data_IF_985776024362
#
_entry.id   IF_985776024362
#
_cell.length_a   1.000
_cell.length_b   1.000
_cell.length_c   1.000
_cell.angle_alpha   90.00
_cell.angle_beta   90.00
_cell.angle_gamma   90.00
#
_symmetry.space_group_name_H-M   'P 1'
#
loop_
_entity.id
_entity.type
_entity.pdbx_description
1 polymer ?
#
# COMPACT_ATOMS: atom_id res chain seq x y z
N UNK A 1 -2.00 20.85 -24.26
CA UNK A 1 -1.55 20.63 -22.82
C UNK A 1 -0.84 19.92 -23.17
N UNK A 2 0.69 19.92 -22.75
CA UNK A 2 2.00 19.33 -22.70
C UNK A 2 1.68 18.20 -21.18
N UNK A 3 1.91 17.50 -21.26
CA UNK A 3 1.67 16.06 -20.11
C UNK A 3 2.56 16.68 -19.22
N UNK A 4 2.66 16.29 -17.78
CA UNK A 4 3.62 16.94 -16.91
C UNK A 4 4.77 15.27 -17.52
N UNK A 5 5.47 15.53 -17.19
CA UNK A 5 6.93 14.74 -16.87
C UNK A 5 6.60 13.77 -16.00
N UNK A 6 6.39 12.39 -16.45
CA UNK A 6 6.70 11.60 -14.98
C UNK A 6 8.10 10.75 -14.83
N UNK A 7 7.87 10.67 -13.80
CA UNK A 7 9.21 9.36 -13.19
C UNK A 7 9.61 7.96 -13.71
N UNK A 8 7.95 7.62 -13.70
CA UNK A 8 7.95 5.95 -14.68
C UNK A 8 7.99 4.82 -13.41
N UNK A 9 7.87 5.40 -12.30
CA UNK A 9 6.92 4.73 -11.06
C UNK A 9 5.46 4.07 -11.34
N UNK A 10 5.27 2.39 -11.57
CA UNK A 10 4.19 2.15 -11.34
C UNK A 10 3.01 2.71 -10.60
N UNK A 11 3.40 2.80 -9.34
CA UNK A 11 2.84 3.26 -8.36
C UNK A 11 1.86 4.64 -9.05
N UNK A 12 2.80 5.51 -10.05
CA UNK A 12 1.85 6.84 -10.43
C UNK A 12 0.66 6.48 -11.63
N UNK A 13 0.99 5.20 -12.45
CA UNK A 13 -0.19 4.31 -13.40
C UNK A 13 -1.05 4.07 -12.41
N UNK A 14 -1.17 3.57 -11.18
CA UNK A 14 -2.25 2.89 -10.40
C UNK A 14 -2.35 3.52 -9.08
N UNK A 15 -2.00 4.62 -9.20
CA UNK A 15 -2.43 5.32 -7.49
C UNK A 15 -3.65 6.12 -7.46
N UNK A 16 -4.31 5.88 -8.81
CA UNK A 16 -6.25 5.80 -8.22
C UNK A 16 -6.79 4.72 -8.04
N UNK A 17 -6.53 3.86 -7.39
CA UNK A 17 -6.65 2.37 -6.97
C UNK A 17 -5.83 2.78 -5.61
N UNK A 18 -6.36 2.74 -4.33
CA UNK A 18 -5.87 1.96 -3.15
C UNK A 18 -5.10 0.58 -3.17
N UNK A 19 -6.61 -0.51 -3.69
CA UNK A 19 -6.41 -1.32 -3.43
C UNK A 19 -5.07 -2.17 -4.61
N UNK A 20 -5.00 -1.70 -5.45
CA UNK A 20 -4.01 -1.46 -6.25
C UNK A 20 -2.52 -1.64 -5.72
N UNK A 21 -2.35 -0.17 -4.95
CA UNK A 21 -1.12 0.33 -4.33
C UNK A 21 -1.06 -0.99 -3.55
N UNK A 22 -1.77 -1.23 -2.39
CA UNK A 22 -1.33 -1.98 -1.46
C UNK A 22 -1.06 -3.33 -2.00
N UNK A 23 -1.79 -3.90 -3.23
CA UNK A 23 -1.34 -5.50 -3.72
C UNK A 23 -0.29 -5.54 -4.18
N UNK A 24 0.41 -4.20 -5.30
CA UNK A 24 1.52 -4.14 -6.11
C UNK A 24 2.10 -4.24 -5.11
N UNK A 25 2.73 -3.55 -3.60
CA UNK A 25 3.43 -3.61 -2.31
C UNK A 25 3.73 -4.86 -2.04
N UNK A 26 2.81 -5.59 -2.13
CA UNK A 26 2.93 -7.39 -1.28
C UNK A 26 3.85 -8.06 -2.91
N UNK A 27 3.38 -7.85 -3.95
CA UNK A 27 3.78 -8.40 -5.32
C UNK A 27 5.71 -7.64 -5.27
N UNK A 28 5.74 -7.11 -5.27
CA UNK A 28 6.94 -5.87 -4.81
C UNK A 28 8.36 -6.63 -3.73
N UNK A 29 7.88 -7.55 -3.11
CA UNK A 29 8.63 -7.62 -1.82
C UNK A 29 9.14 -8.99 -1.99
N UNK A 30 10.50 -8.11 -2.16
CA UNK A 30 11.85 -9.44 -2.62
C UNK A 30 11.71 -9.61 -3.93
N UNK A 31 11.23 -8.65 -4.88
CA UNK A 31 10.93 -8.94 -6.14
C UNK A 31 11.31 -7.73 -7.24
N UNK A 32 11.97 -8.03 -8.72
CA UNK A 32 12.21 -7.00 -9.23
C UNK A 32 10.76 -6.79 -10.13
N UNK A 33 10.84 -5.58 -9.91
CA UNK A 33 9.44 -4.53 -10.62
C UNK A 33 9.09 -5.22 -12.44
N UNK A 34 9.99 -5.08 -12.91
CA UNK A 34 9.83 -5.30 -14.17
C UNK A 34 9.31 -6.62 -14.66
N UNK A 35 9.88 -7.88 -13.59
CA UNK A 35 8.81 -9.27 -13.53
C UNK A 35 7.48 -8.97 -13.25
N UNK A 36 7.23 -8.45 -11.96
CA UNK A 36 6.46 -8.46 -11.22
C UNK A 36 5.21 -7.54 -11.29
N UNK A 37 5.34 -6.64 -12.68
CA UNK A 37 4.15 -5.96 -12.96
C UNK A 37 3.25 -6.69 -14.25
N UNK A 38 4.12 -7.55 -15.31
CA UNK A 38 2.75 -8.38 -16.00
C UNK A 38 1.72 -9.26 -15.21
N UNK A 39 2.35 -9.31 -13.92
CA UNK A 39 1.79 -10.76 -13.07
C UNK A 39 0.42 -9.50 -11.93
N UNK A 40 1.27 -8.15 -11.51
CA UNK A 40 -0.04 -7.36 -11.44
C UNK A 40 -1.07 -6.96 -12.04
N UNK A 41 -1.13 -7.08 -13.06
CA UNK A 41 -2.04 -6.49 -14.22
C UNK A 41 -2.71 -7.55 -14.05
N UNK A 42 -2.48 -9.01 -14.56
CA UNK A 42 -3.22 -9.93 -14.61
C UNK A 42 -3.78 -10.30 -13.80
N UNK A 43 -3.25 -10.20 -12.35
CA UNK A 43 -4.32 -9.92 -10.82
C UNK A 43 -5.03 -9.23 -10.22
N UNK A 44 -4.98 -7.84 -11.40
CA UNK A 44 -5.71 -6.71 -10.79
C UNK A 44 -6.99 -7.00 -12.08
N UNK A 45 -6.84 -7.85 -12.90
CA UNK A 45 -7.76 -7.96 -14.07
C UNK A 45 -8.37 -8.76 -13.58
N UNK A 46 -7.73 -9.99 -13.28
CA UNK A 46 -8.87 -11.13 -12.51
C UNK A 46 -9.57 -11.24 -11.34
N UNK A 47 -8.59 -10.46 -10.21
CA UNK A 47 -9.16 -10.17 -9.18
C UNK A 47 -9.79 -8.54 -9.00
N UNK A 48 -10.59 -7.87 -9.99
CA UNK A 48 -10.64 -6.47 -9.57
C UNK A 48 -10.94 -6.07 -8.06
N UNK A 49 -11.40 -6.18 -7.18
CA UNK A 49 -11.84 -6.23 -6.28
C UNK A 49 -11.32 -6.90 -4.81
N UNK A 50 -11.23 -6.48 -4.15
CA UNK A 50 -11.31 -7.42 -2.63
C UNK A 50 -12.10 -8.53 -1.82
N UNK A 51 -13.21 -8.31 -2.73
CA UNK A 51 -14.42 -9.04 -2.60
C UNK A 51 -14.06 -10.39 -3.77
N UNK A 52 -13.02 -10.00 -5.01
CA UNK A 52 -12.74 -11.20 -5.93
C UNK A 52 -11.68 -12.03 -5.68
N UNK A 53 -10.66 -10.81 -4.90
CA UNK A 53 -9.53 -12.13 -4.58
C UNK A 53 -9.89 -12.67 -3.26
N UNK A 54 -10.54 -12.35 -2.32
CA UNK A 54 -10.91 -13.02 -1.08
C UNK A 54 -11.78 -14.44 -1.38
N UNK A 55 -12.43 -14.42 -2.42
CA UNK A 55 -12.92 -15.50 -2.87
C UNK A 55 -11.96 -16.56 -3.85
N UNK A 56 -11.01 -15.92 -4.15
CA UNK A 56 -10.26 -16.56 -4.84
C UNK A 56 -9.41 -18.31 -4.53
N UNK A 57 -9.56 -18.97 -5.41
CA UNK A 57 -8.76 -19.99 -5.56
C UNK A 57 -7.28 -20.09 -4.87
N UNK A 58 -6.89 -20.66 -3.85
CA UNK A 58 -5.81 -20.71 -3.10
C UNK A 58 -4.59 -21.22 -3.85
N UNK A 59 -4.83 -22.24 -4.73
CA UNK A 59 -4.10 -22.73 -5.98
C UNK A 59 -3.87 -22.19 -7.12
N UNK A 60 -5.05 -21.71 -7.51
CA UNK A 60 -5.05 -20.69 -8.70
C UNK A 60 -4.36 -19.61 -8.46
N UNK A 61 -4.12 -18.65 -7.04
CA UNK A 61 -3.11 -17.61 -7.11
C UNK A 61 -1.83 -17.94 -6.81
N UNK A 62 -1.99 -19.42 -6.34
CA UNK A 62 -0.43 -19.56 -5.92
C UNK A 62 -0.19 -19.78 -7.46
N UNK A 63 -0.39 -20.62 -8.26
CA UNK A 63 -0.18 -21.11 -10.00
C UNK A 63 0.34 -19.61 -10.47
N UNK A 64 -0.60 -18.42 -10.58
CA UNK A 64 -0.14 -17.06 -11.20
C UNK A 64 0.91 -16.91 -10.72
N UNK A 65 0.95 -16.63 -9.20
CA UNK A 65 2.25 -16.34 -8.47
C UNK A 65 3.54 -16.25 -8.75
N UNK A 66 3.68 -18.04 -9.09
CA UNK A 66 5.27 -18.88 -9.17
C UNK A 66 6.21 -18.08 -9.81
N UNK A 67 5.79 -17.54 -11.13
CA UNK A 67 7.05 -16.57 -11.40
C UNK A 67 7.81 -15.59 -10.78
N UNK A 68 7.26 -15.25 -9.83
CA UNK A 68 7.51 -14.26 -8.82
C UNK A 68 8.30 -15.02 -8.01
N UNK A 69 8.38 -16.15 -7.24
CA UNK A 69 8.90 -16.73 -6.36
C UNK A 69 8.12 -16.60 -5.11
N UNK A 70 7.71 -17.43 -4.01
CA UNK A 70 7.49 -17.05 -2.49
C UNK A 70 5.98 -17.00 -2.70
N UNK A 71 5.55 -17.71 -3.68
CA UNK A 71 3.98 -17.82 -3.90
C UNK A 71 2.99 -18.32 -3.51
N UNK A 72 3.64 -18.88 -2.50
CA UNK A 72 2.18 -19.58 -1.26
C UNK A 72 2.36 -18.65 -0.56
N UNK A 73 3.71 -17.78 -0.27
CA UNK A 73 3.36 -16.62 1.08
C UNK A 73 2.63 -15.60 0.57
N UNK A 74 2.80 -15.49 -0.57
CA UNK A 74 2.20 -14.06 -1.36
C UNK A 74 0.65 -14.57 -1.30
N UNK A 75 0.27 -15.32 -2.06
CA UNK A 75 -0.85 -16.38 -1.80
C UNK A 75 -2.16 -16.08 -0.57
N UNK A 76 -1.64 -16.59 -0.07
CA UNK A 76 -1.96 -16.74 1.45
C UNK A 76 -1.93 -15.27 1.97
N UNK A 77 -0.91 -14.23 1.53
CA UNK A 77 -1.09 -13.03 2.64
C UNK A 77 -2.39 -12.13 1.67
N UNK A 78 -2.61 -12.64 0.58
CA UNK A 78 -3.13 -11.39 -0.10
C UNK A 78 -4.43 -12.16 -0.16
N UNK A 79 -4.90 -13.17 0.04
CA UNK A 79 -6.42 -14.00 0.75
C UNK A 79 -6.53 -13.21 2.08
N UNK A 80 -5.67 -13.03 2.64
CA UNK A 80 -5.53 -12.51 4.35
C UNK A 80 -5.59 -11.13 3.64
N UNK A 81 -5.58 -10.59 3.27
CA UNK A 81 -5.52 -8.88 2.65
C UNK A 81 -7.04 -8.51 2.22
N UNK A 82 -6.99 -9.61 1.49
CA UNK A 82 -8.42 -8.85 1.27
C UNK A 82 -9.64 -9.12 2.04
N UNK A 83 -9.84 -10.41 3.38
CA UNK A 83 -10.91 -10.71 3.75
C UNK A 83 -10.20 -9.31 5.43
N UNK A 84 -8.92 -8.90 5.68
CA UNK A 84 -9.26 -7.95 6.61
C UNK A 84 -9.54 -7.29 5.88
N UNK A 85 -9.29 -6.26 4.37
CA UNK A 85 -10.03 -5.17 3.56
C UNK A 85 -11.46 -5.00 3.63
N UNK A 86 -12.20 -6.01 4.00
CA UNK A 86 -13.58 -6.60 3.78
C UNK A 86 -14.27 -6.55 5.19
N UNK A 87 -13.66 -6.54 6.51
CA UNK A 87 -13.88 -6.68 7.45
C UNK A 87 -13.40 -5.51 8.20
N UNK A 88 -12.77 -4.48 7.75
CA UNK A 88 -12.76 -3.42 8.04
C UNK A 88 -11.73 -2.67 6.88
N UNK A 89 -12.84 -1.70 5.72
CA UNK A 89 -12.29 -0.80 4.63
C UNK A 89 -11.37 0.10 5.11
N UNK A 90 -10.27 0.22 4.50
CA UNK A 90 -9.75 1.35 4.69
C UNK A 90 -10.36 2.95 4.71
N UNK A 91 -10.71 3.93 5.07
CA UNK A 91 -11.17 4.96 5.45
C UNK A 91 -10.48 5.76 6.10
N UNK A 92 -10.95 7.63 6.07
CA UNK A 92 -9.72 8.89 6.75
C UNK A 92 -10.68 8.53 8.54
N UNK A 93 -11.32 7.66 8.53
CA UNK A 93 -11.93 7.69 10.55
C UNK A 93 -11.26 6.89 11.38
N UNK A 94 -10.17 6.54 10.64
CA UNK A 94 -9.91 5.03 11.65
C UNK A 94 -8.35 4.72 11.21
N UNK A 95 -7.69 4.95 11.88
CA UNK A 95 -5.71 4.90 12.02
C UNK A 95 -5.63 3.47 12.70
N UNK A 96 -4.46 2.82 12.33
CA UNK A 96 -3.67 1.91 13.24
C UNK A 96 -2.39 1.95 13.35
N UNK A 97 -1.69 1.77 14.27
CA UNK A 97 -0.63 1.39 14.68
C UNK A 97 0.30 0.79 13.99
N UNK A 98 1.41 1.57 13.42
CA UNK A 98 2.51 0.42 13.12
C UNK A 98 3.96 0.42 13.37
N UNK A 99 3.96 -0.60 14.48
CA UNK A 99 5.36 -0.46 15.56
C UNK A 99 6.64 0.06 14.80
N UNK A 100 7.22 1.06 15.07
CA UNK A 100 8.48 1.54 14.48
C UNK A 100 8.65 2.45 13.26
N UNK A 101 7.31 2.83 12.95
CA UNK A 101 7.27 3.39 11.58
C UNK A 101 6.72 4.78 11.70
N UNK A 102 7.07 6.15 11.68
CA UNK A 102 8.15 5.58 10.57
C UNK A 102 9.43 6.00 10.95
N UNK A 103 9.63 6.01 12.29
CA UNK A 103 10.77 5.98 12.88
C UNK A 103 11.33 5.04 14.44
N UNK A 104 12.29 4.64 14.28
CA UNK A 104 12.56 3.26 15.22
C UNK A 104 11.69 4.22 16.49
N UNK A 105 10.50 3.87 17.55
CA UNK A 105 9.79 4.24 18.68
C UNK A 105 8.33 4.53 18.32
N UNK A 106 8.33 4.91 17.11
CA UNK A 106 6.97 4.91 17.02
C UNK A 106 5.68 4.09 16.90
N UNK A 107 4.62 4.40 17.68
CA UNK A 107 3.21 3.55 17.68
C UNK A 107 3.59 2.61 18.66
N UNK A 108 4.75 2.69 19.95
CA UNK A 108 4.81 1.81 21.06
C UNK A 108 4.05 2.24 22.35
N UNK A 109 3.20 3.30 22.45
CA UNK A 109 2.11 4.03 23.15
C UNK A 109 0.47 3.95 22.34
N UNK A 110 0.77 2.48 21.02
CA UNK A 110 -0.72 2.53 20.84
C UNK A 110 -0.60 0.64 20.85
N UNK A 111 -1.93 0.10 21.46
CA UNK A 111 -2.03 -1.71 21.75
C UNK A 111 -2.54 -1.81 19.81
N UNK A 112 -1.84 -3.18 19.89
CA UNK A 112 -1.84 -3.75 18.74
C UNK A 112 -3.29 -4.15 17.92
N UNK A 113 -4.75 -3.71 18.80
CA UNK A 113 -5.62 -3.97 18.59
C UNK A 113 -6.14 -2.61 18.33
N UNK A 114 -5.82 -1.81 18.89
CA UNK A 114 -6.29 -0.35 18.91
C UNK A 114 -6.37 0.61 18.07
N UNK A 115 -7.77 1.00 17.84
CA UNK A 115 -7.98 1.59 16.48
C UNK A 115 -8.14 3.47 16.90
N UNK A 116 -7.45 4.39 16.46
CA UNK A 116 -7.12 5.70 16.67
C UNK A 116 -8.50 5.79 15.75
N UNK A 117 -9.14 6.81 16.12
CA UNK A 117 -10.34 8.04 15.58
C UNK A 117 -9.67 9.32 15.35
N UNK A 118 -10.57 9.80 15.13
CA UNK A 118 -10.14 11.01 14.04
C UNK A 118 -9.24 12.15 14.92
N UNK A 119 -10.05 12.60 16.51
CA UNK A 119 -9.54 13.15 17.60
C UNK A 119 -8.77 12.26 18.23
N UNK A 120 -7.98 11.27 17.36
CA UNK A 120 -6.70 10.81 18.43
C UNK A 120 -5.60 11.90 18.11
N UNK A 121 -4.58 12.75 18.77
CA UNK A 121 -3.93 13.08 18.44
C UNK A 121 -2.33 12.25 18.27
N UNK A 122 -2.18 10.84 18.68
CA UNK A 122 -1.44 9.75 17.99
C UNK A 122 -1.31 9.11 16.53
N UNK A 123 -0.59 9.10 16.41
CA UNK A 123 0.22 9.10 14.76
C UNK A 123 -0.22 7.09 14.44
N UNK A 124 -1.02 7.53 13.70
CA UNK A 124 -1.40 5.93 12.57
C UNK A 124 -1.67 5.80 11.31
N UNK A 125 -1.87 4.94 10.87
CA UNK A 125 -2.04 4.80 9.55
C UNK A 125 -3.42 4.32 9.09
N UNK A 126 -3.95 4.36 7.73
CA UNK A 126 -5.36 3.92 7.76
C UNK A 126 -5.40 2.56 7.44
N UNK A 127 -3.99 2.26 6.84
CA UNK A 127 -4.31 0.85 5.87
C UNK A 127 -3.18 -0.05 6.99
N UNK A 128 -2.48 0.50 7.89
CA UNK A 128 -1.50 -0.28 8.66
C UNK A 128 -1.95 -1.57 9.26
N UNK A 129 -3.68 -1.76 9.54
CA UNK A 129 -4.49 -2.96 10.13
C UNK A 129 -3.81 -4.14 9.18
N UNK A 130 -3.71 -3.50 7.56
CA UNK A 130 -3.93 -4.88 6.81
C UNK A 130 -2.82 -5.77 6.38
N UNK A 131 -2.91 -6.65 6.67
CA UNK A 131 -1.70 -7.61 6.08
C UNK A 131 -1.08 -7.25 5.31
N UNK A 132 0.38 -7.21 5.33
CA UNK A 132 1.15 -6.75 4.25
C UNK A 132 1.83 -5.72 3.82
N UNK A 133 1.16 -4.57 5.25
CA UNK A 133 1.39 -3.53 5.00
C UNK A 133 2.79 -2.94 5.89
N UNK A 134 4.06 -3.18 5.30
CA UNK A 134 5.13 -2.82 5.74
C UNK A 134 5.68 -1.44 5.50
N UNK A 135 6.88 -0.77 6.15
CA UNK A 135 7.66 0.76 5.36
C UNK A 135 7.58 0.91 4.43
N UNK A 136 8.03 0.16 3.42
CA UNK A 136 7.72 0.61 1.68
C UNK A 136 5.95 0.31 1.00
N UNK A 137 5.34 -0.21 1.74
CA UNK A 137 3.75 -0.39 1.54
C UNK A 137 3.17 1.24 1.98
N UNK A 138 3.75 1.14 3.34
CA UNK A 138 3.51 2.55 4.07
C UNK A 138 3.91 3.98 3.27
N UNK A 139 5.40 3.78 3.12
CA UNK A 139 5.48 4.67 2.16
C UNK A 139 5.08 5.43 0.92
N UNK A 140 4.98 4.63 0.14
CA UNK A 140 3.95 4.14 -0.89
C UNK A 140 2.77 5.07 -1.03
N UNK A 141 1.68 3.99 -0.14
CA UNK A 141 0.68 4.79 0.43
C UNK A 141 0.81 6.14 0.40
N UNK A 142 1.59 6.41 1.38
CA UNK A 142 1.69 7.83 1.77
C UNK A 142 1.78 9.20 1.10
N UNK A 143 2.74 8.11 -0.02
CA UNK A 143 3.44 9.67 -1.21
C UNK A 143 2.20 9.57 -2.00
N UNK A 144 1.40 8.49 -2.48
CA UNK A 144 0.38 8.24 -3.65
C UNK A 144 -0.43 8.28 -3.71
N UNK A 145 -1.56 7.90 -2.73
CA UNK A 145 -3.08 8.14 -2.14
C UNK A 145 -3.74 8.27 -0.62
N UNK A 146 -2.59 9.00 0.11
CA UNK A 146 -3.35 8.95 1.65
C UNK A 146 -3.52 10.24 1.60
N UNK A 147 -3.55 11.73 0.79
CA UNK A 147 -4.37 12.68 0.30
C UNK A 147 -5.59 12.41 0.07
N UNK A 148 -5.69 11.86 -1.01
CA UNK A 148 -7.11 11.29 -1.83
C UNK A 148 -7.79 10.89 -0.44
N UNK A 149 -7.50 9.63 0.28
CA UNK A 149 -8.24 9.27 1.05
C UNK A 149 -8.77 9.76 2.41
N UNK A 150 -7.76 11.19 2.62
CA UNK A 150 -8.00 11.90 3.68
C UNK A 150 -9.06 12.99 3.01
N UNK A 151 -9.24 13.24 1.41
CA UNK A 151 -9.69 14.42 0.58
C UNK A 151 -8.69 15.57 1.17
N UNK A 152 -7.73 15.84 1.35
CA UNK A 152 -6.63 17.03 2.06
C UNK A 152 -6.66 17.87 0.57
N UNK A 153 -7.13 19.60 1.14
CA UNK A 153 -7.14 20.13 0.09
C UNK A 153 -6.09 20.72 -0.67
N UNK A 154 -5.95 21.54 -1.86
CA UNK A 154 -5.04 21.74 -2.51
C UNK A 154 -3.65 22.71 -1.82
N UNK A 155 -4.40 23.63 -0.89
CA UNK A 155 -3.55 24.61 -0.06
C UNK A 155 -2.87 24.40 0.94
N UNK A 156 -3.30 22.60 1.26
CA UNK A 156 -2.59 22.35 2.73
C UNK A 156 -1.22 21.57 2.05
N UNK A 157 -0.03 21.30 2.61
CA UNK A 157 0.74 21.01 2.43
C UNK A 157 0.86 19.33 2.27
N UNK A 158 0.91 18.80 1.41
CA UNK A 158 0.92 17.55 0.59
C UNK A 158 1.70 16.73 1.24
N UNK A 159 1.20 15.10 1.71
CA UNK A 159 1.65 14.11 2.57
C UNK A 159 3.10 13.82 2.19
N UNK A 160 3.19 13.48 0.71
CA UNK A 160 4.13 13.02 0.27
C UNK A 160 5.74 14.19 0.79
N UNK A 161 5.91 15.48 1.10
CA UNK A 161 6.44 15.61 1.54
C UNK A 161 7.04 15.70 2.59
N UNK A 162 6.59 15.10 3.53
CA UNK A 162 6.90 14.80 5.21
C UNK A 162 7.43 13.21 4.71
N UNK A 163 7.26 12.56 4.05
CA UNK A 163 8.00 10.94 3.72
C UNK A 163 9.53 10.99 3.64
N UNK A 164 10.34 10.37 4.33
CA UNK A 164 11.37 9.76 4.19
C UNK A 164 11.24 8.39 3.85
N UNK A 165 11.45 8.17 2.48
CA UNK A 165 11.57 6.96 2.45
C UNK A 165 12.47 5.65 2.33
N UNK A 166 12.55 4.73 2.62
CA UNK A 166 14.38 3.93 2.70
C UNK A 166 14.24 3.53 1.31
N UNK A 167 13.38 3.16 0.69
CA UNK A 167 13.71 2.31 -0.57
C UNK A 167 14.20 3.22 -1.63
N UNK A 168 14.94 2.76 -2.49
CA UNK A 168 16.01 3.67 -2.97
C UNK A 168 14.99 4.24 -4.67
N UNK A 169 13.90 3.68 -4.82
CA UNK A 169 12.97 3.81 -5.99
C UNK A 169 12.14 5.51 -5.65
N UNK A 170 11.73 4.89 -4.38
CA UNK A 170 10.58 5.75 -3.67
C UNK A 170 12.03 7.08 -3.34
N UNK A 171 13.20 7.24 -3.11
CA UNK A 171 13.60 8.46 -2.81
C UNK A 171 13.85 8.98 -4.19
N UNK A 172 14.57 8.34 -5.06
CA UNK A 172 14.72 9.03 -6.29
C UNK A 172 13.58 9.90 -6.93
N UNK A 173 12.54 9.10 -6.47
CA UNK A 173 11.31 9.72 -6.89
C UNK A 173 10.77 11.17 -6.10
N UNK A 174 11.18 11.24 -4.52
CA UNK A 174 10.96 12.54 -3.98
C UNK A 174 12.25 12.98 -4.22
N UNK A 175 13.20 12.79 -4.43
CA UNK A 175 14.12 13.92 -5.17
C UNK A 175 14.00 14.44 -6.53
N UNK A 176 13.30 13.96 -7.52
CA UNK A 176 12.86 14.11 -8.69
C UNK A 176 11.35 15.25 -8.53
N UNK A 177 10.57 14.85 -7.61
CA UNK A 177 9.03 15.65 -7.34
C UNK A 177 9.24 16.99 -6.97
N UNK A 178 10.25 17.15 -6.03
CA UNK A 178 10.70 18.37 -5.44
C UNK A 178 11.05 19.03 -6.43
#
# INVERSE_FOLDING_TARGET
PLRPATFGLIQERICSSLYALVVQSILWNQTRGLTAQPILFALLTRYPTPKDLSSASLDDLTTMLQPLGLQNIRARRLIALADAWLAAPPCKERRYRKLHYPSRGCGSDVKPSEVLLLEDEREGWEVAHLPGMGKYALDSFRIFYRDELRGVERDVEPEWKRVMADDKDLKAYLEWRW
#
